data_IF_967291781672
#
_entry.id   IF_967291781672
#
_cell.length_a   1.000
_cell.length_b   1.000
_cell.length_c   1.000
_cell.angle_alpha   90.00
_cell.angle_beta   90.00
_cell.angle_gamma   90.00
#
_symmetry.space_group_name_H-M   'P 1'
#
loop_
_entity.id
_entity.type
_entity.pdbx_description
1 polymer ?
#
# COMPACT_ATOMS: atom_id res chain seq x y z
N UNK A 1 -15.48 7.94 35.84
CA UNK A 1 -14.60 8.34 34.66
C UNK A 1 -16.49 8.55 33.92
N UNK A 2 -16.63 9.97 33.54
CA UNK A 2 -17.80 10.27 32.79
C UNK A 2 -17.85 9.93 31.18
N UNK A 3 -18.97 9.09 30.87
CA UNK A 3 -19.43 8.39 29.75
C UNK A 3 -20.25 9.26 29.05
N UNK A 4 -19.65 9.37 27.81
CA UNK A 4 -20.66 10.60 26.98
C UNK A 4 -21.55 9.49 25.71
N UNK A 5 -22.19 10.36 25.30
CA UNK A 5 -22.80 9.73 24.35
C UNK A 5 -21.85 11.05 23.03
N UNK A 6 -22.53 9.86 21.80
CA UNK A 6 -21.68 10.31 20.65
C UNK A 6 -22.31 10.84 20.01
N UNK A 7 -21.69 12.09 19.76
CA UNK A 7 -22.71 13.64 18.90
C UNK A 7 -23.59 13.04 17.88
N UNK A 8 -23.00 11.95 17.08
CA UNK A 8 -23.95 11.79 15.52
C UNK A 8 -23.96 10.39 15.50
N UNK A 9 -23.66 9.36 15.68
CA UNK A 9 -23.73 7.64 16.53
C UNK A 9 -24.37 7.20 17.19
N UNK A 10 -25.70 8.45 17.91
CA UNK A 10 -26.46 7.43 18.79
C UNK A 10 -27.33 7.60 18.54
N UNK A 11 -28.49 7.03 17.59
CA UNK A 11 -29.52 7.09 17.15
C UNK A 11 -30.89 6.78 18.23
N UNK A 12 -31.79 7.19 17.83
CA UNK A 12 -32.69 7.38 18.92
C UNK A 12 -33.66 6.28 18.67
N UNK A 13 -33.46 5.60 17.38
CA UNK A 13 -34.27 4.17 17.20
C UNK A 13 -33.48 2.94 16.81
N UNK A 14 -32.06 3.07 17.13
CA UNK A 14 -31.22 2.24 17.97
C UNK A 14 -31.50 0.97 18.59
N UNK A 15 -31.16 -0.05 18.36
CA UNK A 15 -31.97 -1.42 19.46
C UNK A 15 -29.90 -1.95 19.89
N UNK A 16 -28.93 -1.27 19.93
CA UNK A 16 -28.13 -1.64 20.24
C UNK A 16 -27.20 -0.52 20.77
N UNK A 17 -26.84 -0.50 22.07
CA UNK A 17 -26.35 0.80 23.18
C UNK A 17 -24.42 0.04 22.98
N UNK A 18 -23.60 0.40 22.13
CA UNK A 18 -21.92 0.00 22.35
C UNK A 18 -21.43 1.11 23.19
N UNK A 19 -20.69 0.48 24.10
CA UNK A 19 -19.24 1.57 24.80
C UNK A 19 -18.15 0.66 24.80
N UNK A 20 -17.40 1.99 23.85
CA UNK A 20 -16.05 2.09 23.15
C UNK A 20 -15.26 3.24 24.10
N UNK A 21 -13.97 2.98 24.66
CA UNK A 21 -13.48 3.97 25.82
C UNK A 21 -14.88 4.95 26.68
N UNK A 22 -14.72 5.43 26.77
CA UNK A 22 -16.13 6.41 27.27
C UNK A 22 -16.63 7.10 26.34
N UNK A 23 -16.87 6.51 25.50
CA UNK A 23 -17.81 6.87 24.71
C UNK A 23 -19.38 5.57 23.97
N UNK A 24 -20.12 6.23 24.24
CA UNK A 24 -21.68 5.38 23.88
C UNK A 24 -22.07 5.63 22.44
N UNK A 25 -22.29 4.52 21.54
CA UNK A 25 -22.54 4.50 20.61
C UNK A 25 -23.97 3.91 20.40
N UNK A 26 -25.56 4.42 20.16
CA UNK A 26 -26.52 4.01 19.85
C UNK A 26 -27.02 3.51 18.64
N UNK A 27 -26.66 2.17 18.16
CA UNK A 27 -26.70 1.78 16.51
C UNK A 27 -27.98 0.89 16.22
N UNK A 28 -27.61 0.59 15.35
CA UNK A 28 -29.07 -0.95 14.57
C UNK A 28 -28.16 -2.05 14.44
N UNK A 29 -28.24 -3.49 15.24
CA UNK A 29 -27.59 -4.85 15.12
C UNK A 29 -27.66 -4.97 13.89
N UNK A 30 -28.76 -5.24 13.22
CA UNK A 30 -28.69 -5.65 11.36
C UNK A 30 -27.75 -5.27 10.92
N UNK A 31 -27.60 -4.46 10.70
CA UNK A 31 -26.69 -3.29 9.61
C UNK A 31 -24.71 -3.68 10.61
N UNK A 32 -24.68 -3.78 11.76
CA UNK A 32 -23.39 -4.07 12.33
C UNK A 32 -23.29 -5.68 11.95
N UNK A 33 -24.34 -6.71 12.28
CA UNK A 33 -24.22 -7.75 11.78
C UNK A 33 -23.88 -8.42 10.61
N UNK A 34 -24.67 -7.32 9.14
CA UNK A 34 -24.31 -7.41 8.22
C UNK A 34 -22.64 -6.49 7.57
N UNK A 35 -22.02 -6.08 8.12
CA UNK A 35 -21.15 -6.00 8.09
C UNK A 35 -19.65 -6.00 8.73
N UNK A 36 -20.03 -7.14 9.47
CA UNK A 36 -18.96 -7.44 10.49
C UNK A 36 -19.47 -9.13 11.10
N UNK A 37 -18.46 -9.96 10.62
CA UNK A 37 -18.84 -11.21 11.33
C UNK A 37 -18.63 -11.57 12.75
N UNK A 38 -17.75 -11.00 13.80
CA UNK A 38 -17.54 -10.66 14.78
C UNK A 38 -19.12 -10.54 15.36
N UNK A 39 -20.01 -9.29 14.98
CA UNK A 39 -21.42 -9.25 15.32
C UNK A 39 -22.34 -9.62 15.22
N UNK A 40 -22.07 -10.40 13.85
CA UNK A 40 -22.64 -11.35 13.85
C UNK A 40 -23.15 -12.79 14.26
N UNK A 41 -21.90 -13.52 14.60
CA UNK A 41 -21.54 -14.17 15.37
C UNK A 41 -21.79 -14.11 17.11
N UNK A 42 -21.25 -12.77 17.28
CA UNK A 42 -21.59 -12.09 18.63
C UNK A 42 -23.46 -12.55 18.96
N UNK A 43 -24.03 -11.49 18.30
CA UNK A 43 -25.65 -11.65 18.12
C UNK A 43 -26.39 -12.83 18.11
N UNK A 44 -26.34 -14.14 17.40
CA UNK A 44 -25.96 -14.80 16.82
C UNK A 44 -26.22 -16.13 18.18
N UNK A 45 -25.42 -15.64 18.67
CA UNK A 45 -25.08 -16.62 20.42
C UNK A 45 -26.62 -16.40 21.21
N UNK A 46 -26.88 -17.15 21.92
CA UNK A 46 -27.69 -16.97 22.92
C UNK A 46 -27.51 -16.24 23.85
N UNK A 47 -27.84 -14.66 24.56
CA UNK A 47 -27.64 -14.37 25.58
C UNK A 47 -28.14 -14.93 27.08
N UNK A 48 -27.40 -15.24 27.76
CA UNK A 48 -28.54 -15.39 29.49
C UNK A 48 -28.70 -13.83 29.90
N UNK A 49 -28.32 -12.46 29.61
CA UNK A 49 -29.14 -11.54 29.96
C UNK A 49 -29.63 -10.61 28.91
N UNK A 50 -30.73 -10.59 29.14
CA UNK A 50 -31.55 -9.55 27.87
C UNK A 50 -31.70 -8.00 28.32
N UNK A 51 -30.45 -7.54 28.93
CA UNK A 51 -30.24 -6.62 29.31
C UNK A 51 -28.99 -6.11 28.91
N UNK A 52 -27.98 -6.58 28.34
CA UNK A 52 -26.98 -6.76 27.48
C UNK A 52 -27.31 -5.71 25.98
N UNK A 53 -26.33 -4.79 25.77
CA UNK A 53 -26.45 -3.88 24.78
C UNK A 53 -27.54 -2.80 25.39
N UNK A 54 -27.89 -2.24 26.51
CA UNK A 54 -29.12 -1.38 26.74
C UNK A 54 -28.36 -0.09 26.82
N UNK A 55 -29.07 0.96 27.13
CA UNK A 55 -28.48 2.01 28.02
C UNK A 55 -28.25 1.83 29.29
N UNK A 56 -28.76 1.24 30.15
CA UNK A 56 -28.30 0.55 31.44
C UNK A 56 -27.47 -0.33 31.80
N UNK A 57 -27.59 -1.07 30.69
CA UNK A 57 -26.32 -2.33 30.34
C UNK A 57 -25.48 -2.10 29.25
N UNK A 58 -24.38 -1.43 28.46
CA UNK A 58 -24.04 -1.21 27.13
C UNK A 58 -22.69 -1.73 27.00
N UNK A 59 -23.43 -2.58 26.01
CA UNK A 59 -22.11 -3.85 25.76
C UNK A 59 -20.87 -2.56 25.28
N UNK A 60 -19.88 -3.71 25.45
CA UNK A 60 -18.55 -3.11 26.26
C UNK A 60 -17.92 -3.59 24.55
N UNK A 61 -17.29 -2.90 23.75
CA UNK A 61 -16.02 -3.24 23.15
C UNK A 61 -14.83 -2.78 23.61
N UNK A 62 -13.80 -3.96 23.67
CA UNK A 62 -12.91 -3.74 24.34
C UNK A 62 -11.41 -2.42 23.37
N UNK A 63 -11.52 -1.76 23.72
CA UNK A 63 -10.16 -0.39 23.05
C UNK A 63 -9.41 -1.00 22.39
N UNK A 64 -8.36 -1.95 22.79
CA UNK A 64 -7.34 -2.66 22.50
C UNK A 64 -7.91 -3.74 21.05
N UNK A 65 -9.09 -3.65 20.66
CA UNK A 65 -9.91 -4.19 19.78
C UNK A 65 -10.34 -2.85 18.32
N UNK A 66 -10.69 -1.76 19.39
CA UNK A 66 -10.99 -0.84 18.47
C UNK A 66 -11.10 0.14 19.03
N UNK A 67 -10.80 1.34 18.76
CA UNK A 67 -10.86 3.27 19.87
C UNK A 67 -12.28 3.29 19.00
N UNK A 68 -12.70 4.25 20.40
CA UNK A 68 -13.79 5.27 19.63
C UNK A 68 -13.47 5.89 18.57
N UNK A 69 -12.18 6.65 18.13
CA UNK A 69 -12.11 7.28 16.88
C UNK A 69 -11.98 6.31 15.96
N UNK A 70 -11.33 5.30 16.02
CA UNK A 70 -11.39 4.50 14.77
C UNK A 70 -13.28 3.81 14.39
N UNK A 71 -13.68 3.54 15.66
CA UNK A 71 -15.27 3.12 15.64
C UNK A 71 -16.19 3.91 14.38
N UNK A 72 -15.55 5.72 14.94
CA UNK A 72 -16.20 7.05 14.59
C UNK A 72 -16.03 6.89 12.91
N UNK A 73 -15.37 6.42 12.47
CA UNK A 73 -14.84 6.58 11.08
C UNK A 73 -15.59 5.11 10.14
N UNK A 74 -15.42 3.94 11.09
CA UNK A 74 -16.14 2.89 10.50
C UNK A 74 -17.61 2.92 10.83
N UNK A 75 -18.36 3.73 11.51
CA UNK A 75 -19.72 4.12 11.09
C UNK A 75 -19.66 5.88 10.39
N UNK A 76 -18.50 6.05 9.54
CA UNK A 76 -18.97 6.90 8.84
C UNK A 76 -18.85 5.97 7.23
N UNK A 77 -18.61 5.16 7.56
CA UNK A 77 -19.05 4.39 6.16
C UNK A 77 -20.44 3.06 6.25
N UNK A 78 -20.35 3.23 7.44
CA UNK A 78 -21.78 1.52 7.61
C UNK A 78 -22.95 3.16 7.92
N UNK A 79 -22.72 4.28 7.82
CA UNK A 79 -23.87 4.86 7.83
C UNK A 79 -23.59 6.38 7.43
N UNK A 80 -23.93 6.50 6.11
CA UNK A 80 -23.39 7.59 5.27
C UNK A 80 -24.61 8.57 5.53
N UNK A 81 -24.47 9.40 5.73
CA UNK A 81 -25.03 11.00 5.94
C UNK A 81 -26.46 11.09 5.20
N UNK A 82 -25.71 11.19 3.73
CA UNK A 82 -26.61 11.15 2.77
C UNK A 82 -26.44 10.27 1.56
N UNK A 83 -27.26 9.77 0.87
CA UNK A 83 -27.47 9.09 -0.32
C UNK A 83 -26.75 9.06 -1.30
N UNK A 84 -25.51 8.57 -1.98
CA UNK A 84 -24.24 8.84 -2.83
C UNK A 84 -23.09 9.47 -1.96
N UNK A 85 -22.84 9.86 -0.94
CA UNK A 85 -22.13 10.50 -0.29
C UNK A 85 -21.29 9.42 -0.16
N UNK A 86 -19.74 9.88 -0.35
CA UNK A 86 -18.81 8.73 -0.05
C UNK A 86 -17.31 9.65 0.85
N UNK A 87 -17.06 8.71 1.99
CA UNK A 87 -16.49 9.39 2.57
C UNK A 87 -15.08 9.19 2.20
N UNK A 88 -14.25 10.65 2.31
CA UNK A 88 -13.07 10.91 1.61
C UNK A 88 -11.58 9.91 2.29
N UNK A 89 -11.52 8.45 1.65
CA UNK A 89 -10.37 8.01 1.83
C UNK A 89 -9.20 8.72 1.34
N UNK A 90 -7.79 8.88 1.68
CA UNK A 90 -6.94 9.10 1.00
C UNK A 90 -5.53 8.92 2.03
N UNK A 91 -4.31 8.68 1.21
CA UNK A 91 -3.17 7.86 1.83
C UNK A 91 -2.24 9.50 2.59
N UNK A 92 -2.89 10.56 2.44
CA UNK A 92 -2.56 11.75 3.07
C UNK A 92 -2.93 11.47 4.80
N UNK A 93 -4.09 10.50 4.77
CA UNK A 93 -4.47 10.15 6.48
C UNK A 93 -3.90 8.57 6.40
N UNK A 94 -2.66 8.06 6.24
CA UNK A 94 -2.85 6.75 6.03
C UNK A 94 -2.77 5.88 7.41
N UNK A 95 -2.22 7.23 8.44
CA UNK A 95 -1.80 6.40 9.62
C UNK A 95 -3.29 6.49 10.11
N UNK A 96 -4.26 7.11 9.85
CA UNK A 96 -5.01 7.16 10.88
C UNK A 96 -5.54 5.93 10.01
N UNK A 97 -6.01 5.61 8.57
CA UNK A 97 -6.56 4.64 7.72
C UNK A 97 -5.62 3.00 8.98
N UNK A 98 -4.59 3.11 8.96
CA UNK A 98 -3.69 2.03 9.73
C UNK A 98 -4.95 1.52 10.99
N UNK A 99 -5.08 2.56 11.81
CA UNK A 99 -6.06 2.06 12.86
C UNK A 99 -7.05 1.58 12.72
N UNK A 100 -7.76 1.97 11.60
CA UNK A 100 -9.18 1.62 11.14
C UNK A 100 -8.55 0.66 10.60
N UNK A 101 -7.79 0.22 9.98
CA UNK A 101 -8.05 -1.39 8.97
C UNK A 101 -7.73 -2.68 9.93
N UNK A 102 -6.61 -2.90 10.94
CA UNK A 102 -6.20 -3.08 12.10
C UNK A 102 -7.63 -3.42 13.09
N UNK A 103 -8.45 -2.05 13.28
CA UNK A 103 -10.14 -2.72 13.85
C UNK A 103 -10.77 -3.70 12.83
N UNK A 104 -10.88 -3.00 11.34
CA UNK A 104 -11.72 -4.29 10.46
C UNK A 104 -11.44 -5.78 10.47
N UNK A 105 -9.86 -5.66 10.78
CA UNK A 105 -9.67 -7.22 11.30
C UNK A 105 -9.81 -7.99 12.33
N UNK A 106 -9.99 -7.31 13.34
CA UNK A 106 -10.53 -7.35 15.04
C UNK A 106 -12.41 -7.97 14.50
N UNK A 107 -12.67 -6.69 14.24
CA UNK A 107 -14.33 -6.67 13.70
C UNK A 107 -14.56 -7.54 12.99
N UNK A 108 -13.77 -8.55 12.14
CA UNK A 108 -13.77 -9.39 10.82
C UNK A 108 -14.99 -8.65 10.08
N UNK A 109 -14.01 -7.58 9.13
CA UNK A 109 -14.81 -6.93 8.68
C UNK A 109 -14.59 -6.53 7.53
N UNK A 110 -14.46 -7.75 6.61
CA UNK A 110 -13.67 -8.06 5.37
C UNK A 110 -14.19 -7.29 4.04
N UNK A 111 -15.17 -7.14 3.95
CA UNK A 111 -15.63 -6.36 2.96
C UNK A 111 -15.22 -4.72 2.66
N UNK A 112 -15.33 -4.49 4.33
CA UNK A 112 -15.19 -2.80 4.23
C UNK A 112 -14.10 -2.95 4.74
N UNK A 113 -13.19 -3.57 4.70
CA UNK A 113 -11.17 -3.54 4.39
C UNK A 113 -11.37 -3.53 3.09
N UNK A 114 -11.27 -4.41 2.51
CA UNK A 114 -11.29 -4.31 0.56
C UNK A 114 -11.83 -3.19 -0.02
N UNK A 115 -12.69 -2.40 0.23
CA UNK A 115 -13.19 -1.35 0.02
C UNK A 115 -12.21 -0.34 0.38
N UNK A 116 -11.83 0.21 1.40
CA UNK A 116 -10.63 0.87 1.83
C UNK A 116 -9.54 0.90 1.12
N UNK A 117 -9.05 -0.86 0.95
CA UNK A 117 -7.63 -0.64 0.53
C UNK A 117 -7.82 -0.31 -0.94
N UNK A 118 -9.13 -1.01 -1.67
CA UNK A 118 -9.26 -0.16 -3.13
C UNK A 118 -9.35 1.63 -3.33
N UNK A 119 -9.86 1.94 -2.38
CA UNK A 119 -9.68 3.80 -2.45
C UNK A 119 -8.53 3.92 -2.24
N UNK A 120 -7.59 3.35 -1.70
CA UNK A 120 -6.18 4.04 -1.11
C UNK A 120 -5.33 3.89 -2.70
N UNK A 121 -5.70 2.68 -3.00
CA UNK A 121 -5.21 2.32 -4.26
C UNK A 121 -5.64 3.35 -5.41
N UNK A 122 -6.78 3.42 -5.41
CA UNK A 122 -7.36 4.69 -6.45
C UNK A 122 -7.07 6.08 -6.11
N UNK A 123 -6.12 6.70 -5.03
CA UNK A 123 -5.61 7.82 -4.70
C UNK A 123 -3.71 7.43 -5.24
N UNK A 124 -3.89 7.04 -6.89
CA UNK A 124 -2.70 7.12 -7.35
C UNK A 124 -1.51 8.40 -7.52
N UNK A 125 -2.09 9.74 -7.01
CA UNK A 125 -1.25 10.58 -7.40
C UNK A 125 -0.33 10.86 -5.69
N UNK A 126 -1.25 10.21 -4.53
CA UNK A 126 -0.66 10.30 -3.28
C UNK A 126 0.03 9.29 -3.24
N UNK A 127 0.27 7.95 -3.66
CA UNK A 127 0.81 6.77 -3.50
C UNK A 127 2.46 6.93 -2.95
N UNK A 128 2.86 7.71 -3.98
CA UNK A 128 4.54 8.31 -3.79
C UNK A 128 5.27 9.03 -2.45
N UNK A 129 4.26 9.41 -1.55
CA UNK A 129 3.96 10.30 -0.35
C UNK A 129 4.27 8.96 0.70
N UNK A 130 3.84 8.20 0.70
CA UNK A 130 3.88 6.97 2.11
C UNK A 130 4.30 6.00 1.25
N UNK A 131 5.01 5.80 0.41
CA UNK A 131 4.88 4.41 -0.39
C UNK A 131 5.52 3.16 0.61
N UNK A 132 6.32 3.24 1.15
CA UNK A 132 7.08 2.15 2.01
C UNK A 132 5.64 1.73 2.73
N UNK A 133 5.12 2.69 3.41
CA UNK A 133 4.11 2.03 4.51
C UNK A 133 2.61 1.56 4.07
N UNK A 134 2.31 1.95 2.45
CA UNK A 134 1.43 1.14 1.68
C UNK A 134 2.07 0.39 1.09
N UNK A 135 3.20 0.04 0.63
CA UNK A 135 3.57 -1.40 0.70
C UNK A 135 3.47 -2.55 1.95
N UNK A 136 3.95 -1.92 2.74
CA UNK A 136 4.07 -3.28 4.20
C UNK A 136 2.40 -3.20 4.78
N UNK A 137 1.78 -2.09 4.12
CA UNK A 137 0.04 -2.09 4.30
C UNK A 137 -0.20 -3.56 3.04
N UNK A 138 -0.01 -3.65 1.63
CA UNK A 138 -0.11 -4.69 1.10
C UNK A 138 0.11 -5.59 1.05
N UNK A 139 1.30 -5.90 2.14
CA UNK A 139 1.77 -7.13 2.75
C UNK A 139 0.88 -7.74 4.03
N UNK A 140 0.48 -6.95 4.91
CA UNK A 140 -0.26 -7.36 6.05
C UNK A 140 -1.53 -7.91 5.54
N UNK A 141 -2.32 -7.51 4.18
CA UNK A 141 -3.61 -7.65 4.12
C UNK A 141 -3.62 -8.08 2.94
N UNK A 142 -4.01 -9.77 2.41
CA UNK A 142 -4.47 -10.44 1.38
C UNK A 142 -5.47 -9.73 0.60
N UNK A 143 -6.39 -9.09 0.94
CA UNK A 143 -7.70 -8.08 0.40
C UNK A 143 -6.93 -7.05 -0.53
N UNK A 144 -5.47 -6.64 -0.07
CA UNK A 144 -4.91 -5.52 -0.76
C UNK A 144 -4.84 -5.39 -2.42
N UNK A 145 -5.31 -4.50 -2.84
CA UNK A 145 -5.40 -4.88 -4.10
C UNK A 145 -3.77 -5.01 -5.00
N UNK A 146 -3.65 -6.27 -6.19
CA UNK A 146 -2.26 -6.45 -6.68
C UNK A 146 -1.89 -4.87 -7.71
N UNK A 147 -2.56 -4.21 -7.82
CA UNK A 147 -1.92 -2.90 -8.32
C UNK A 147 -1.50 -1.46 -7.50
N UNK A 148 -1.90 -1.89 -6.16
CA UNK A 148 -1.19 -1.26 -4.92
C UNK A 148 0.01 -1.60 -4.76
N UNK A 149 0.03 -3.27 -4.41
CA UNK A 149 1.67 -3.75 -4.26
C UNK A 149 2.48 -3.28 -5.17
N UNK A 150 1.79 -3.72 -6.63
CA UNK A 150 3.02 -3.62 -7.96
C UNK A 150 3.32 -2.28 -7.49
N UNK A 151 2.44 -1.13 -7.61
CA UNK A 151 2.72 0.65 -7.61
C UNK A 151 3.81 0.81 -6.97
N UNK A 152 3.88 0.34 -5.75
CA UNK A 152 4.45 0.77 -4.35
C UNK A 152 6.26 -0.12 -4.57
N UNK A 153 5.87 -1.57 -4.92
CA UNK A 153 7.27 -2.06 -5.09
C UNK A 153 8.20 -1.18 -6.18
N UNK A 154 7.29 -0.95 -7.43
CA UNK A 154 7.82 0.00 -8.44
C UNK A 154 8.46 0.86 -8.23
N UNK A 155 7.90 1.43 -7.32
CA UNK A 155 8.13 3.45 -6.86
C UNK A 155 9.33 3.27 -6.24
N UNK A 156 9.49 1.97 -5.20
CA UNK A 156 10.30 1.91 -4.90
C UNK A 156 11.98 0.97 -5.08
N UNK A 157 11.24 0.16 -6.49
CA UNK A 157 12.55 -0.33 -7.38
C UNK A 157 13.51 0.48 -7.68
N UNK A 158 12.62 1.30 -8.52
CA UNK A 158 12.82 2.14 -9.42
C UNK A 158 13.21 3.77 -9.00
N UNK A 159 13.66 3.68 -7.47
CA UNK A 159 14.26 4.96 -6.89
C UNK A 159 15.44 4.58 -7.02
N UNK A 160 16.48 5.93 -7.61
CA UNK A 160 17.78 5.69 -7.17
C UNK A 160 18.52 5.53 -5.84
N UNK A 161 18.16 6.20 -4.79
CA UNK A 161 18.44 6.28 -3.69
C UNK A 161 18.21 4.79 -2.89
N UNK A 162 18.69 4.32 -2.05
CA UNK A 162 18.52 3.22 -1.40
C UNK A 162 17.07 3.40 -0.44
N UNK A 163 17.13 2.71 -0.32
CA UNK A 163 15.89 2.33 1.28
C UNK A 163 16.35 3.11 2.62
N UNK A 164 16.15 4.01 3.02
CA UNK A 164 16.25 4.33 4.60
C UNK A 164 15.99 4.01 5.63
N UNK A 165 16.54 3.71 6.50
CA UNK A 165 16.72 2.87 7.51
C UNK A 165 15.24 3.22 8.06
N UNK A 166 14.53 4.33 8.32
CA UNK A 166 13.27 4.27 8.61
C UNK A 166 12.39 3.12 8.06
N UNK A 167 12.54 3.30 6.62
CA UNK A 167 11.96 2.67 5.41
C UNK A 167 12.10 1.00 5.67
N UNK A 168 12.51 0.61 5.52
CA UNK A 168 13.43 -0.86 6.22
C UNK A 168 13.13 -0.89 7.33
N UNK A 169 12.65 -0.24 9.20
CA UNK A 169 11.72 -0.29 9.77
C UNK A 169 10.36 -0.54 9.26
N UNK A 170 9.88 0.57 8.44
CA UNK A 170 8.29 -0.11 8.14
C UNK A 170 8.00 -1.34 7.28
N UNK A 171 9.32 -1.37 6.45
CA UNK A 171 9.11 -2.57 5.98
C UNK A 171 9.30 -3.84 6.29
N UNK A 172 9.83 -4.06 7.61
CA UNK A 172 10.47 -5.14 7.82
C UNK A 172 11.51 -5.72 6.96
N UNK A 173 11.94 -7.45 7.11
CA UNK A 173 12.54 -8.01 7.02
C UNK A 173 12.12 -8.57 5.46
N UNK A 174 11.00 -9.41 5.05
CA UNK A 174 10.23 -9.28 4.02
C UNK A 174 10.25 -8.40 2.89
N UNK A 175 9.81 -6.68 3.16
CA UNK A 175 9.64 -6.08 2.26
C UNK A 175 10.60 -5.74 2.17
N UNK A 176 12.03 -5.20 3.19
CA UNK A 176 13.14 -4.98 2.14
C UNK A 176 13.67 -5.97 1.71
N UNK A 177 13.68 -7.34 1.68
CA UNK A 177 14.18 -8.34 0.98
C UNK A 177 13.48 -8.12 -0.28
N UNK A 178 12.39 -8.21 -0.04
CA UNK A 178 11.92 -7.89 -1.36
C UNK A 178 11.73 -6.95 -2.58
N UNK A 179 12.11 -5.72 -1.78
CA UNK A 179 12.92 -4.33 -2.40
C UNK A 179 13.95 -4.40 -3.28
N UNK A 180 14.43 -5.15 -2.16
CA UNK A 180 16.16 -4.97 -2.64
C UNK A 180 16.47 -6.38 -3.83
N UNK A 181 15.97 -7.12 -3.80
CA UNK A 181 16.00 -8.66 -4.38
C UNK A 181 15.49 -7.44 -6.09
N UNK A 182 14.11 -7.11 -6.22
CA UNK A 182 13.78 -6.66 -7.57
C UNK A 182 14.59 -5.57 -7.84
N UNK A 183 15.41 -4.25 -6.82
CA UNK A 183 16.34 -3.18 -7.51
C UNK A 183 17.62 -4.15 -7.72
N UNK A 184 17.90 -5.09 -7.23
CA UNK A 184 19.42 -5.66 -7.91
C UNK A 184 18.95 -6.24 -9.21
N UNK A 185 17.89 -7.41 -9.26
CA UNK A 185 17.60 -8.04 -10.82
C UNK A 185 17.42 -6.32 -12.10
N UNK A 186 17.22 -5.20 -11.68
CA UNK A 186 16.70 -4.28 -12.33
C UNK A 186 18.21 -3.54 -12.64
N UNK A 187 18.58 -3.26 -11.56
CA UNK A 187 20.41 -2.94 -11.88
C UNK A 187 21.20 -3.94 -12.81
N UNK A 188 21.05 -5.08 -12.45
CA UNK A 188 21.92 -6.10 -13.28
C UNK A 188 21.48 -6.16 -14.37
N UNK A 189 19.55 -6.05 -14.64
CA UNK A 189 19.02 -6.00 -16.28
C UNK A 189 19.93 -4.88 -17.40
N UNK A 190 20.08 -3.83 -16.58
CA UNK A 190 20.56 -2.67 -16.86
C UNK A 190 21.79 -2.34 -17.58
N UNK A 191 22.89 -3.20 -16.30
CA UNK A 191 23.85 -3.80 -16.58
C UNK A 191 24.60 -4.27 -17.81
N UNK A 192 23.86 -5.33 -18.07
CA UNK A 192 23.54 -6.09 -19.26
C UNK A 192 23.55 -5.61 -20.25
N UNK A 193 22.06 -4.96 -20.44
CA UNK A 193 22.20 -4.19 -21.86
C UNK A 193 23.17 -3.05 -21.78
N UNK A 194 23.75 -2.52 -21.06
CA UNK A 194 24.54 -1.60 -21.00
C UNK A 194 26.22 -2.17 -21.79
N UNK A 195 26.11 -3.09 -21.72
CA UNK A 195 27.57 -4.28 -21.92
C UNK A 195 26.98 -5.29 -22.95
N UNK A 196 25.99 -5.02 -23.53
CA UNK A 196 25.13 -6.09 -24.71
C UNK A 196 25.09 -4.99 -25.97
N UNK A 197 24.82 -3.57 -25.85
CA UNK A 197 25.03 -2.76 -26.60
C UNK A 197 26.62 -2.59 -26.87
N UNK A 198 26.71 -3.49 -28.14
CA UNK A 198 27.53 -3.50 -28.74
C UNK A 198 27.41 -2.09 -30.07
N UNK A 199 28.30 -1.39 -30.89
CA UNK A 199 27.68 -0.46 -31.41
C UNK A 199 27.38 -1.18 -32.68
N UNK A 200 26.28 -0.75 -33.28
CA UNK A 200 26.38 -1.54 -34.82
C UNK A 200 27.17 -1.19 -35.51
N UNK A 201 27.70 -2.45 -36.47
CA UNK A 201 28.61 -1.62 -37.62
C UNK A 201 28.54 -0.74 -38.50
N UNK A 202 27.26 0.22 -38.08
CA UNK A 202 26.84 1.00 -39.05
C UNK A 202 27.27 2.76 -37.94
N UNK A 203 27.53 2.27 -36.63
CA UNK A 203 27.55 3.27 -36.17
C UNK A 203 30.00 3.60 -35.72
N UNK A 204 30.44 3.35 -37.02
CA UNK A 204 31.77 3.56 -37.38
C UNK A 204 32.23 5.22 -37.20
N UNK A 205 31.59 6.09 -36.12
CA UNK A 205 32.18 7.14 -36.12
C UNK A 205 32.53 7.12 -34.75
N UNK A 206 33.56 7.54 -34.00
CA UNK A 206 33.92 7.35 -32.73
C UNK A 206 33.56 8.46 -32.15
N UNK A 207 32.53 9.00 -32.28
CA UNK A 207 31.65 10.30 -31.69
C UNK A 207 30.79 9.93 -30.99
N UNK A 208 29.95 8.82 -31.59
CA UNK A 208 28.83 8.34 -31.27
C UNK A 208 28.40 7.06 -30.33
N UNK A 209 29.73 6.09 -30.00
CA UNK A 209 29.71 4.92 -29.18
C UNK A 209 29.51 4.98 -28.43
N UNK A 210 29.93 6.43 -27.18
CA UNK A 210 29.67 6.86 -26.19
C UNK A 210 28.54 7.52 -25.76
N UNK A 211 27.69 7.97 -26.83
CA UNK A 211 26.49 8.32 -26.55
C UNK A 211 25.54 7.41 -25.48
N UNK A 212 25.01 6.03 -26.22
CA UNK A 212 24.27 5.32 -25.25
C UNK A 212 25.00 4.65 -24.39
N UNK A 213 26.42 4.21 -24.43
CA UNK A 213 27.17 3.54 -23.31
C UNK A 213 27.14 4.61 -21.91
N UNK A 214 27.25 5.95 -22.06
CA UNK A 214 27.33 6.92 -21.43
C UNK A 214 25.81 7.38 -21.06
N UNK A 215 24.82 7.21 -21.69
CA UNK A 215 23.51 7.16 -20.91
C UNK A 215 22.91 5.84 -20.12
N UNK A 216 23.48 5.22 -20.16
CA UNK A 216 23.53 3.70 -19.44
C UNK A 216 24.19 3.86 -18.49
N UNK A 217 25.73 4.68 -18.52
CA UNK A 217 26.73 5.48 -17.34
C UNK A 217 25.94 5.96 -16.38
N UNK A 218 24.76 7.21 -17.13
CA UNK A 218 23.70 8.11 -16.47
C UNK A 218 22.85 7.07 -15.29
N UNK A 219 22.21 6.53 -16.44
CA UNK A 219 21.38 5.63 -15.68
C UNK A 219 21.60 4.81 -14.28
N UNK A 220 22.51 4.18 -14.51
CA UNK A 220 23.33 3.23 -13.48
C UNK A 220 23.90 3.80 -12.37
N UNK A 221 24.74 4.64 -12.43
CA UNK A 221 25.53 5.48 -11.50
C UNK A 221 24.67 6.28 -10.88
N UNK A 222 25.05 5.79 -9.44
CA UNK A 222 24.42 6.45 -8.15
C UNK A 222 25.24 7.75 -8.07
N UNK A 223 24.71 9.21 -9.02
CA UNK A 223 25.32 10.14 -9.26
C UNK A 223 25.61 10.73 -7.58
N UNK A 224 27.09 10.94 -7.33
CA UNK A 224 27.52 12.05 -6.26
C UNK A 224 27.80 12.85 -6.62
N UNK A 225 27.20 13.70 -7.80
CA UNK A 225 27.33 14.86 -8.19
C UNK A 225 26.93 16.03 -7.18
N UNK A 226 28.01 16.74 -6.77
CA UNK A 226 27.45 17.60 -5.92
C UNK A 226 27.06 18.93 -5.89
N UNK A 227 26.44 19.30 -7.87
CA UNK A 227 25.66 19.98 -8.19
C UNK A 227 24.16 19.72 -8.14
N UNK A 228 23.79 18.35 -8.02
CA UNK A 228 22.76 17.61 -7.65
C UNK A 228 22.01 17.40 -6.21
N UNK A 229 22.96 17.75 -5.26
CA UNK A 229 22.83 17.49 -3.75
C UNK A 229 21.64 18.64 -2.82
N UNK A 230 21.03 19.12 -4.26
CA UNK A 230 19.73 19.98 -3.14
C UNK A 230 18.48 20.03 -4.05
N UNK A 231 18.33 18.50 -4.89
CA UNK A 231 16.96 18.59 -5.26
C UNK A 231 16.65 17.01 -4.89
N UNK A 232 15.77 16.95 -4.09
CA UNK A 232 15.07 15.58 -3.34
C UNK A 232 15.25 14.60 -4.14
N UNK A 233 16.43 13.99 -4.58
CA UNK A 233 16.22 12.70 -5.89
C UNK A 233 15.69 11.40 -5.65
N UNK A 234 14.26 11.43 -5.14
CA UNK A 234 13.21 10.68 -5.10
C UNK A 234 12.92 10.08 -6.31
N UNK A 235 13.27 10.85 -7.45
CA UNK A 235 12.95 10.72 -8.47
C UNK A 235 13.50 9.21 -9.74
N UNK A 236 12.59 8.87 -10.29
CA UNK A 236 12.54 7.31 -11.15
C UNK A 236 14.02 7.08 -12.04
N UNK A 237 14.37 6.35 -11.78
CA UNK A 237 16.25 5.89 -12.55
C UNK A 237 15.69 6.04 -14.34
N UNK A 238 14.39 5.97 -15.00
CA UNK A 238 14.05 6.64 -16.28
C UNK A 238 13.94 7.80 -16.06
N UNK A 239 13.22 8.62 -15.19
CA UNK A 239 13.09 10.22 -14.82
C UNK A 239 14.35 10.79 -15.57
N UNK A 240 14.03 11.83 -16.79
CA UNK A 240 15.50 12.27 -17.58
C UNK A 240 16.09 11.42 -18.44
N UNK A 241 15.59 10.46 -18.40
CA UNK A 241 16.12 9.22 -19.40
C UNK A 241 16.64 9.49 -20.72
N UNK A 242 15.69 10.26 -21.18
CA UNK A 242 15.25 10.64 -22.89
C UNK A 242 16.28 11.96 -23.16
N UNK A 243 16.62 12.93 -21.93
CA UNK A 243 17.56 13.91 -21.76
C UNK A 243 18.81 13.32 -21.74
N UNK A 244 19.12 12.19 -21.68
CA UNK A 244 20.44 11.38 -21.59
C UNK A 244 21.46 11.71 -22.85
N UNK A 245 20.80 11.65 -24.02
CA UNK A 245 21.39 11.67 -25.34
C UNK A 245 20.50 12.74 -26.57
N UNK A 246 21.37 13.70 -26.34
CA UNK A 246 20.86 14.99 -27.16
C UNK A 246 21.72 14.70 -28.56
N UNK A 247 22.18 13.59 -28.78
CA UNK A 247 22.50 13.55 -30.66
C UNK A 247 21.41 13.02 -31.50
N UNK A 248 21.02 13.53 -32.45
CA UNK A 248 19.69 13.64 -33.27
C UNK A 248 20.07 12.20 -33.97
N UNK A 249 21.22 11.66 -33.97
CA UNK A 249 21.13 10.45 -34.79
C UNK A 249 21.02 8.91 -33.45
N UNK A 250 20.88 9.38 -32.48
CA UNK A 250 21.44 8.56 -31.24
C UNK A 250 19.82 8.53 -30.87
N UNK A 251 19.37 9.20 -30.42
CA UNK A 251 17.99 9.99 -29.35
C UNK A 251 16.95 9.03 -30.22
N UNK A 252 16.50 8.94 -31.16
CA UNK A 252 15.35 7.75 -31.45
C UNK A 252 15.97 6.45 -30.67
N UNK A 253 16.94 5.90 -31.27
CA UNK A 253 17.36 4.12 -30.69
C UNK A 253 17.44 4.50 -29.13
N UNK A 254 17.57 5.38 -28.81
CA UNK A 254 17.76 5.67 -27.17
C UNK A 254 16.62 5.46 -26.61
N UNK A 255 15.61 6.41 -27.41
CA UNK A 255 13.92 6.27 -26.72
C UNK A 255 13.23 5.14 -26.95
N UNK A 256 13.39 4.19 -28.09
CA UNK A 256 12.69 3.11 -28.23
C UNK A 256 13.71 2.08 -27.07
N UNK A 257 14.77 2.41 -26.96
CA UNK A 257 15.38 1.25 -25.88
C UNK A 257 15.05 1.75 -24.57
N UNK A 258 14.90 3.27 -24.21
CA UNK A 258 14.09 3.03 -22.98
C UNK A 258 12.72 2.74 -22.91
N UNK A 259 11.89 2.90 -23.82
CA UNK A 259 10.63 1.68 -23.83
C UNK A 259 10.48 0.25 -23.47
N UNK A 260 11.40 -0.10 -24.27
CA UNK A 260 11.76 -1.17 -24.52
C UNK A 260 12.16 -1.71 -23.04
N UNK A 261 13.05 -1.60 -22.44
CA UNK A 261 13.76 -1.86 -21.25
C UNK A 261 12.52 -1.88 -19.75
N UNK A 262 11.82 -0.61 -19.82
CA UNK A 262 10.56 -0.09 -18.54
C UNK A 262 9.81 -1.67 -18.84
N UNK A 263 9.18 -1.57 -20.45
CA UNK A 263 8.87 -3.00 -20.21
C UNK A 263 9.14 -4.31 -20.17
N UNK A 264 10.69 -4.48 -19.88
CA UNK A 264 11.20 -5.69 -19.45
C UNK A 264 11.40 -5.43 -18.09
N UNK A 265 11.61 -4.68 -17.49
CA UNK A 265 11.27 -4.40 -16.03
C UNK A 265 10.51 -4.48 -15.25
N UNK A 266 9.41 -3.55 -16.01
CA UNK A 266 8.26 -3.61 -15.45
C UNK A 266 7.40 -5.51 -15.18
N UNK A 267 7.81 -6.04 -16.41
CA UNK A 267 7.78 -7.22 -16.14
C UNK A 267 8.69 -8.32 -15.26
N UNK A 268 9.79 -8.24 -15.42
CA UNK A 268 10.47 -8.13 -13.40
C UNK A 268 10.12 -8.02 -12.41
N UNK A 269 9.40 -6.94 -12.00
CA UNK A 269 8.70 -6.24 -11.25
C UNK A 269 7.52 -7.29 -10.83
N UNK A 270 6.73 -7.47 -11.88
CA UNK A 270 5.06 -8.44 -11.92
C UNK A 270 5.43 -9.87 -11.99
N UNK A 271 6.56 -10.07 -11.85
CA UNK A 271 7.09 -11.98 -11.91
C UNK A 271 7.43 -11.71 -10.31
N UNK A 272 8.02 -11.04 -9.60
CA UNK A 272 7.84 -11.00 -8.30
C UNK A 272 6.73 -10.66 -7.34
N UNK A 273 6.02 -9.88 -7.97
CA UNK A 273 4.31 -9.90 -7.49
C UNK A 273 3.58 -10.91 -7.45
N UNK A 274 3.82 -11.70 -8.99
CA UNK A 274 3.35 -12.77 -8.68
C UNK A 274 3.78 -14.20 -7.68
N UNK A 275 5.02 -14.07 -7.55
CA UNK A 275 5.37 -15.30 -6.52
C UNK A 275 5.41 -14.85 -5.00
N UNK A 276 5.05 -13.27 -4.65
CA UNK A 276 4.78 -13.38 -3.45
C UNK A 276 3.23 -13.26 -3.04
N UNK A 277 2.39 -13.06 -4.32
CA UNK A 277 0.91 -13.44 -4.21
C UNK A 277 1.03 -15.09 -3.97
N UNK A 278 1.68 -16.14 -4.30
CA UNK A 278 1.88 -17.11 -4.74
C UNK A 278 2.35 -18.10 -3.23
N UNK A 279 3.14 -17.34 -2.15
CA UNK A 279 3.02 -18.65 -0.94
C UNK A 279 1.79 -19.27 -0.52
N UNK A 280 1.93 -20.29 -0.36
CA UNK A 280 0.92 -20.93 0.01
C UNK A 280 1.14 -20.95 1.57
N UNK A 281 0.17 -20.65 2.48
CA UNK A 281 0.41 -21.66 4.03
C UNK A 281 0.94 -22.58 4.28
N UNK A 282 1.96 -21.97 5.31
CA UNK A 282 3.02 -23.29 5.48
C UNK A 282 2.45 -23.18 6.77
N UNK A 283 1.00 -23.52 7.35
CA UNK A 283 0.33 -23.99 8.53
C UNK A 283 0.28 -25.06 8.92
N UNK A 284 -0.39 -26.27 8.10
CA UNK A 284 -0.55 -27.36 8.84
C UNK A 284 0.37 -28.58 8.75
N UNK A 285 1.22 -28.28 10.15
CA UNK A 285 1.88 -29.80 10.57
C UNK A 285 1.33 -30.31 11.77
N UNK A 286 0.17 -31.07 11.61
CA UNK A 286 -1.01 -31.83 12.53
C UNK A 286 0.26 -32.65 13.14
N UNK A 287 0.23 -32.75 14.04
CA UNK A 287 0.54 -33.63 15.06
C UNK A 287 0.32 -35.04 14.87
N UNK A 288 1.20 -35.76 14.19
CA UNK A 288 0.52 -37.51 13.98
C UNK A 288 0.55 -38.02 15.02
N UNK A 289 -0.18 -38.79 15.73
CA UNK A 289 -0.76 -39.89 16.08
C UNK A 289 -0.12 -41.07 16.22
#
# INVERSE_FOLDING_TARGET
MSVNRSDKYYFPRGDLVLRIDDTLFRLHQDILSRHSGFFEDMFSTPTSDDTEGTEENPLVLPSDLCSARSFTILCKLLYPAKMGTRLNISVKQLDEWKCVLQATVALQMTDTRKFILTRLDADTPNIQRDTAKLLRLSLDYDEAPPSLFTACLRILAYRRKPLTPDEVNILGGEGTCLTNNAREKIRESLSLCAIGVRPSKDFRRGEHAECISGAFSKMIRRSPDARLQQTDDTHDIFEGALGYVSCDLCSSSWNTLVESLETVLNKIVNRYVRGALSTPDTSQAGPSN
#
